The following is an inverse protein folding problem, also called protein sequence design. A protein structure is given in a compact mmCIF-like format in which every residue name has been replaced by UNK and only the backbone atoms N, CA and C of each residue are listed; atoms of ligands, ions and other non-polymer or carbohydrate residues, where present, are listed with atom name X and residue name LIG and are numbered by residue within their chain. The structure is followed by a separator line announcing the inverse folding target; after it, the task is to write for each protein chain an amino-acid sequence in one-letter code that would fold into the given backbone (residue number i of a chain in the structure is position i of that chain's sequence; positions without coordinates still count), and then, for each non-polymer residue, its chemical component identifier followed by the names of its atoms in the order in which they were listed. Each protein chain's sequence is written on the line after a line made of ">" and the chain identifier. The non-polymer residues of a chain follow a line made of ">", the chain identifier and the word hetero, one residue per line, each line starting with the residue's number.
data_IF_591930323987
#
_entry.id   IF_591930323987
#
_cell.length_a   1.000
_cell.length_b   1.000
_cell.length_c   1.000
_cell.angle_alpha   90.00
_cell.angle_beta   90.00
_cell.angle_gamma   90.00
#
_symmetry.space_group_name_H-M   'P 1'
#
loop_
_entity.id
_entity.type
_entity.pdbx_description
1 polymer ?
#
# COMPACT_ATOMS: atom_id res chain seq x y z
N UNK A 1 -12.24 41.53 -19.54
CA UNK A 1 -12.36 40.93 -18.37
C UNK A 1 -10.81 40.56 -17.77
N UNK A 2 -9.83 40.96 -17.56
CA UNK A 2 -8.94 40.69 -17.00
C UNK A 2 -8.92 39.44 -15.91
N UNK A 3 -8.15 38.03 -16.25
CA UNK A 3 -7.89 37.41 -15.61
C UNK A 3 -6.86 37.56 -14.35
N UNK A 4 -7.19 37.99 -13.06
CA UNK A 4 -6.83 38.78 -11.64
C UNK A 4 -5.98 37.35 -11.91
N UNK A 5 -4.14 37.92 -11.43
CA UNK A 5 -3.12 37.04 -11.32
C UNK A 5 -3.16 36.24 -9.95
N UNK A 6 -3.93 36.91 -8.96
CA UNK A 6 -3.89 36.15 -7.66
C UNK A 6 -4.72 35.35 -7.32
N UNK A 7 -5.70 34.97 -8.45
CA UNK A 7 -6.65 33.80 -8.33
C UNK A 7 -6.57 32.05 -8.29
N UNK A 8 -5.16 32.52 -8.69
CA UNK A 8 -4.64 31.21 -10.09
C UNK A 8 -3.30 30.24 -9.20
N UNK A 9 -2.77 30.34 -7.59
CA UNK A 9 -2.30 28.94 -7.43
C UNK A 9 -2.76 28.73 -6.13
N UNK A 10 -3.75 28.89 -5.67
CA UNK A 10 -4.65 28.43 -4.50
C UNK A 10 -5.43 26.84 -4.48
N UNK A 11 -5.70 27.34 -5.93
CA UNK A 11 -6.87 26.32 -6.02
C UNK A 11 -6.67 24.51 -6.78
N UNK A 12 -5.61 24.68 -7.37
CA UNK A 12 -4.51 24.04 -8.21
C UNK A 12 -3.77 22.84 -6.79
N UNK A 13 -2.96 23.71 -5.91
CA UNK A 13 -2.83 23.17 -4.56
C UNK A 13 -3.56 22.27 -3.81
N UNK A 14 -4.71 22.68 -3.60
CA UNK A 14 -5.58 22.20 -2.88
C UNK A 14 -6.09 20.80 -3.53
N UNK A 15 -6.31 20.59 -4.78
CA UNK A 15 -6.70 19.59 -5.62
C UNK A 15 -5.09 18.82 -5.49
N UNK A 16 -4.03 19.16 -5.61
CA UNK A 16 -3.01 17.98 -5.56
C UNK A 16 -3.31 17.64 -4.34
N UNK A 17 -3.14 18.54 -2.98
CA UNK A 17 -3.24 18.02 -1.85
C UNK A 17 -4.50 16.81 -1.43
N UNK A 18 -5.39 16.94 -2.08
CA UNK A 18 -6.67 16.30 -1.75
C UNK A 18 -6.47 14.90 -2.80
N UNK A 19 -5.39 15.19 -3.71
CA UNK A 19 -4.97 13.60 -4.36
C UNK A 19 -4.17 12.80 -3.24
N UNK A 20 -3.12 13.41 -2.87
CA UNK A 20 -2.16 12.86 -2.18
C UNK A 20 -2.41 12.58 -1.08
N UNK A 21 -3.37 13.30 -0.52
CA UNK A 21 -4.48 12.39 1.33
C UNK A 21 -4.80 11.16 0.44
N UNK A 22 -5.54 11.09 -0.73
CA UNK A 22 -6.47 9.93 -0.95
C UNK A 22 -5.05 8.61 -0.65
N UNK A 23 -4.16 8.94 -1.88
CA UNK A 23 -2.67 8.19 -2.31
C UNK A 23 -2.17 7.41 -1.23
N UNK A 24 -1.95 8.59 -0.04
CA UNK A 24 -1.83 8.13 1.67
C UNK A 24 -2.49 7.53 1.75
N UNK A 25 -4.12 7.18 1.74
CA UNK A 25 -4.67 6.38 2.86
C UNK A 25 -4.83 4.73 2.17
N UNK A 26 -4.76 5.02 0.83
CA UNK A 26 -4.53 4.19 -0.23
C UNK A 26 -3.49 2.96 0.31
N UNK A 27 -2.46 3.69 0.85
CA UNK A 27 -0.99 2.98 0.56
C UNK A 27 -1.24 2.46 2.20
N UNK A 28 -1.71 3.33 3.23
CA UNK A 28 -1.94 3.10 4.89
C UNK A 28 -2.79 1.70 5.03
N UNK A 29 -3.63 1.61 3.66
CA UNK A 29 -4.56 0.39 3.84
C UNK A 29 -3.54 -1.14 3.30
N UNK A 30 -2.83 -0.50 2.35
CA UNK A 30 -2.01 -1.57 2.30
C UNK A 30 -1.26 -2.43 2.81
N UNK A 31 -0.57 -1.35 3.84
CA UNK A 31 0.29 -1.62 5.06
C UNK A 31 -0.64 -2.17 5.71
N UNK A 32 -1.26 -1.41 6.34
CA UNK A 32 -2.57 -2.36 7.42
C UNK A 32 -2.64 -4.16 6.79
N UNK A 33 -3.05 -4.31 5.60
CA UNK A 33 -3.25 -5.28 5.16
C UNK A 33 -2.24 -6.31 5.11
N UNK A 34 -0.48 -5.78 4.58
CA UNK A 34 0.53 -6.35 5.20
C UNK A 34 0.59 -7.30 6.15
N UNK A 35 0.61 -6.00 7.32
CA UNK A 35 0.25 -6.08 8.88
C UNK A 35 0.09 -7.23 9.39
N UNK A 36 -1.58 -7.38 9.11
CA UNK A 36 -2.55 -8.36 9.03
C UNK A 36 -2.11 -9.80 8.89
N UNK A 37 -1.57 -9.73 7.57
CA UNK A 37 -1.17 -11.07 7.20
C UNK A 37 0.07 -11.92 8.17
N UNK A 38 1.41 -11.30 8.17
CA UNK A 38 2.41 -11.27 9.18
C UNK A 38 2.00 -11.83 10.21
N UNK A 39 1.16 -11.03 10.57
CA UNK A 39 0.71 -11.69 12.30
C UNK A 39 -0.67 -12.75 12.51
N UNK A 40 -1.48 -12.97 11.04
CA UNK A 40 -1.63 -14.07 10.92
C UNK A 40 -1.17 -15.11 10.57
N UNK A 41 0.27 -15.00 9.46
CA UNK A 41 0.95 -15.99 9.09
C UNK A 41 1.65 -16.34 10.77
N UNK A 42 2.37 -15.21 11.27
CA UNK A 42 2.62 -15.89 13.03
C UNK A 42 1.85 -16.28 13.66
N UNK A 43 0.70 -16.32 13.77
CA UNK A 43 -0.61 -17.00 15.02
C UNK A 43 -0.66 -18.78 14.49
N UNK A 44 -1.06 -18.49 12.96
CA UNK A 44 -1.41 -19.96 12.51
C UNK A 44 -0.46 -20.87 12.48
N UNK A 45 1.10 -20.27 12.47
CA UNK A 45 2.10 -20.98 12.35
C UNK A 45 3.21 -21.26 13.34
N UNK A 46 2.79 -20.39 14.18
CA UNK A 46 3.70 -21.02 15.31
C UNK A 46 3.97 -21.85 15.84
N UNK A 47 2.89 -23.02 16.23
CA UNK A 47 2.79 -24.18 16.71
C UNK A 47 3.49 -25.33 15.70
N UNK A 48 3.76 -24.72 14.61
CA UNK A 48 4.44 -25.61 13.63
C UNK A 48 5.75 -26.20 13.89
N UNK A 49 5.76 -27.48 14.27
CA UNK A 49 7.75 -27.27 14.31
C UNK A 49 8.18 -27.95 13.51
N UNK A 50 7.78 -27.44 12.14
CA UNK A 50 8.46 -27.87 10.84
C UNK A 50 9.44 -26.87 10.58
N UNK A 51 11.11 -27.64 10.62
CA UNK A 51 11.64 -26.36 10.01
C UNK A 51 11.77 -26.69 8.25
N UNK A 52 12.38 -25.32 8.07
CA UNK A 52 13.16 -25.31 6.40
C UNK A 52 14.01 -24.39 6.40
N UNK A 53 14.64 -25.24 5.73
CA UNK A 53 16.12 -24.47 6.00
C UNK A 53 17.00 -24.05 6.95
N UNK A 54 16.64 -24.99 8.06
CA UNK A 54 17.51 -25.18 9.50
C UNK A 54 16.27 -23.74 10.29
N UNK A 55 15.39 -22.88 9.56
CA UNK A 55 14.96 -21.87 10.37
C UNK A 55 13.09 -22.44 10.20
N UNK A 56 12.36 -21.54 11.30
CA UNK A 56 11.45 -22.19 11.20
C UNK A 56 10.20 -21.78 10.55
N UNK A 57 9.40 -22.76 10.03
CA UNK A 57 8.59 -22.78 9.02
C UNK A 57 7.38 -21.10 8.62
N UNK A 58 7.19 -20.85 9.36
CA UNK A 58 6.05 -19.12 10.48
C UNK A 58 6.75 -18.14 9.66
N UNK A 59 8.79 -18.52 9.93
CA UNK A 59 9.49 -17.63 9.31
C UNK A 59 9.70 -17.55 8.00
N UNK A 60 9.74 -18.35 6.94
CA UNK A 60 9.83 -18.26 5.38
C UNK A 60 8.53 -18.12 5.40
N UNK A 61 7.33 -18.81 5.45
CA UNK A 61 6.00 -18.02 5.09
C UNK A 61 5.93 -16.23 5.09
N UNK A 62 6.23 -16.48 5.90
CA UNK A 62 5.67 -14.84 6.15
C UNK A 62 6.64 -13.73 5.42
N UNK A 63 7.90 -14.79 5.20
CA UNK A 63 8.76 -13.53 4.26
C UNK A 63 8.87 -13.85 2.94
N UNK A 64 8.70 -15.26 2.20
CA UNK A 64 8.06 -15.32 0.89
C UNK A 64 6.76 -15.38 0.75
N UNK A 65 6.02 -15.36 1.45
CA UNK A 65 4.34 -15.46 1.20
C UNK A 65 3.95 -13.65 1.34
N UNK A 66 5.01 -12.82 2.10
CA UNK A 66 4.71 -11.61 2.13
C UNK A 66 4.90 -10.79 1.43
N UNK A 67 6.37 -11.24 0.58
CA UNK A 67 7.06 -10.72 -0.69
C UNK A 67 5.74 -10.53 -1.91
N UNK A 68 5.61 -11.85 -2.37
CA UNK A 68 4.35 -12.21 -3.01
C UNK A 68 2.68 -10.98 -2.67
N UNK A 69 2.71 -10.88 -1.69
CA UNK A 69 1.58 -10.36 -1.25
C UNK A 69 1.69 -9.13 -1.74
N UNK A 70 2.59 -8.70 -0.79
CA UNK A 70 3.36 -7.04 -1.21
C UNK A 70 3.63 -6.83 -2.97
N UNK A 71 3.78 -8.01 -3.57
CA UNK A 71 3.42 -7.62 -5.46
C UNK A 71 2.75 -7.37 -5.43
N UNK A 72 1.20 -8.42 -5.45
CA UNK A 72 -0.09 -8.31 -5.39
C UNK A 72 -0.78 -6.79 -4.96
N UNK A 73 -0.11 -6.38 -3.61
CA UNK A 73 -1.04 -5.37 -3.70
C UNK A 73 -0.23 -4.26 -4.06
N UNK A 74 1.07 -4.17 -4.38
CA UNK A 74 1.20 -2.42 -5.02
C UNK A 74 0.80 -2.61 -6.80
N UNK A 75 0.67 -4.29 -7.37
CA UNK A 75 0.42 -3.78 -8.27
C UNK A 75 -1.08 -3.81 -8.28
N UNK A 76 -2.22 -4.29 -7.59
CA UNK A 76 -3.48 -3.72 -7.29
C UNK A 76 -3.56 -2.25 -7.08
N UNK A 77 -2.74 -1.58 -6.04
CA UNK A 77 -2.52 0.14 -5.81
C UNK A 77 -2.16 0.88 -6.96
N UNK A 78 -1.22 0.49 -8.05
CA UNK A 78 -0.88 0.97 -9.40
C UNK A 78 -2.31 1.12 -9.85
N UNK A 79 -2.70 0.04 -10.68
CA UNK A 79 -3.65 -0.22 -11.18
C UNK A 79 -5.23 0.38 -10.64
N UNK A 80 -5.51 0.62 -9.70
CA UNK A 80 -6.81 0.81 -9.03
C UNK A 80 -6.09 2.85 -8.63
N UNK A 81 -5.65 2.80 -7.94
CA UNK A 81 -5.25 4.09 -7.48
C UNK A 81 -4.33 5.07 -8.43
N UNK A 82 -3.38 4.68 -9.04
CA UNK A 82 -2.49 5.38 -9.63
C UNK A 82 -3.12 5.89 -11.18
N UNK A 83 -3.88 4.48 -11.92
CA UNK A 83 -4.57 4.85 -13.08
C UNK A 83 -5.71 5.80 -13.16
N UNK A 84 -6.08 6.28 -11.86
CA UNK A 84 -7.11 7.60 -11.95
C UNK A 84 -5.94 8.96 -11.73
N UNK A 85 -5.00 9.00 -12.67
CA UNK A 85 -4.15 10.10 -13.17
C UNK A 85 -5.22 10.59 -13.96
N UNK A 86 -6.70 10.94 -13.77
CA UNK A 86 -6.91 11.86 -14.69
C UNK A 86 -6.85 13.77 -14.33
N UNK A 87 -5.46 13.62 -15.13
CA UNK A 87 -5.00 15.08 -15.24
C UNK A 87 -5.62 15.84 -15.89
N UNK A 88 -6.68 16.66 -16.58
CA UNK A 88 -7.51 17.14 -16.96
C UNK A 88 -7.65 18.48 -15.86
#
# INVERSE_FOLDING_TARGET
>A
MAKTKSDLPLTGQAAKFAQIDKEARANFIAALFITAYFWLTIYLFKDSSLTLLAMPLWFMLSCIGGYFLSIVVVWFLVRHVMRNFSLD
#
